data_IF_435267683560
#
_entry.id   IF_435267683560
#
_cell.length_a   1.000
_cell.length_b   1.000
_cell.length_c   1.000
_cell.angle_alpha   90.00
_cell.angle_beta   90.00
_cell.angle_gamma   90.00
#
_symmetry.space_group_name_H-M   'P 1'
#
loop_
_entity.id
_entity.type
_entity.pdbx_description
1 polymer ?
#
# COMPACT_ATOMS: atom_id res chain seq x y z
N UNK A 1 2.64 -13.02 -18.70
CA UNK A 1 3.45 -12.14 -19.21
C UNK A 1 4.87 -12.54 -18.95
N UNK A 2 5.30 -11.79 -20.60
CA UNK A 2 7.15 -12.08 -21.00
C UNK A 2 7.84 -10.96 -19.35
N UNK A 3 8.41 -11.55 -18.63
CA UNK A 3 9.00 -10.05 -17.51
C UNK A 3 10.13 -10.69 -17.91
N UNK A 4 10.71 -9.42 -17.04
CA UNK A 4 12.71 -9.49 -17.50
C UNK A 4 12.63 -10.34 -15.80
N UNK A 5 13.23 -11.71 -15.49
CA UNK A 5 13.38 -12.18 -14.36
C UNK A 5 14.62 -11.37 -13.46
N UNK A 6 15.07 -10.16 -14.03
CA UNK A 6 15.96 -8.81 -13.51
C UNK A 6 15.35 -7.89 -13.02
N UNK A 7 14.27 -7.95 -13.21
CA UNK A 7 13.17 -6.43 -13.37
C UNK A 7 13.16 -6.56 -10.97
N UNK A 8 13.45 -4.93 -10.70
CA UNK A 8 13.60 -4.60 -10.13
C UNK A 8 12.13 -4.88 -8.52
N UNK A 9 10.93 -4.21 -9.70
CA UNK A 9 9.61 -4.99 -9.64
C UNK A 9 8.79 -4.89 -10.37
N UNK A 10 7.15 -5.02 -10.63
CA UNK A 10 6.33 -4.80 -11.40
C UNK A 10 5.61 -4.12 -10.62
N UNK A 11 4.68 -2.92 -11.45
CA UNK A 11 3.92 -2.37 -10.63
C UNK A 11 2.64 -2.32 -11.61
N UNK A 12 1.51 -2.37 -10.83
CA UNK A 12 0.75 -2.08 -11.64
C UNK A 12 -0.70 -0.80 -10.66
N UNK A 13 -1.67 -0.84 -11.04
CA UNK A 13 -2.79 -0.21 -10.66
C UNK A 13 -4.07 -1.08 -10.37
N UNK A 14 -4.73 -1.39 -9.48
CA UNK A 14 -5.71 -2.80 -9.13
C UNK A 14 -6.56 -1.67 -9.62
N UNK A 15 -7.24 -0.57 -9.56
CA UNK A 15 -8.12 0.24 -10.06
C UNK A 15 -8.14 1.62 -10.60
N UNK A 16 -7.80 1.43 -12.07
CA UNK A 16 -7.92 2.47 -12.67
C UNK A 16 -8.86 3.70 -12.71
N UNK A 17 -9.31 4.81 -12.04
CA UNK A 17 -10.66 5.43 -11.88
C UNK A 17 -11.12 6.16 -12.82
N UNK A 18 -10.21 6.48 -14.00
CA UNK A 18 -10.40 7.27 -15.08
C UNK A 18 -11.34 6.40 -15.99
N UNK A 19 -10.57 5.57 -16.25
CA UNK A 19 -11.13 4.57 -17.36
C UNK A 19 -12.66 3.60 -17.04
N UNK A 20 -12.00 3.70 -15.77
CA UNK A 20 -13.03 2.27 -14.85
C UNK A 20 -12.63 1.12 -15.28
N UNK A 21 -11.34 0.71 -15.01
CA UNK A 21 -10.57 -0.79 -15.30
C UNK A 21 -10.35 -1.05 -14.18
N UNK A 22 -10.69 -2.16 -13.99
CA UNK A 22 -10.35 -2.56 -12.21
C UNK A 22 -9.72 -4.62 -12.51
N UNK A 23 -8.33 -4.69 -12.18
CA UNK A 23 -7.92 -6.16 -12.38
C UNK A 23 -9.14 -6.99 -11.58
N UNK A 24 -9.75 -7.98 -12.14
CA UNK A 24 -10.43 -9.03 -11.17
C UNK A 24 -9.33 -10.38 -10.58
N UNK A 25 -8.21 -10.53 -11.22
CA UNK A 25 -7.07 -11.42 -11.06
C UNK A 25 -6.00 -10.49 -11.45
N UNK A 26 -5.06 -10.09 -10.90
CA UNK A 26 -3.47 -9.58 -11.24
C UNK A 26 -2.67 -10.55 -11.37
N UNK A 27 -1.67 -9.97 -12.46
CA UNK A 27 -0.99 -10.79 -12.96
C UNK A 27 0.13 -11.80 -12.35
N UNK A 28 0.38 -13.09 -13.16
CA UNK A 28 1.62 -13.69 -12.30
C UNK A 28 2.80 -13.10 -12.55
N UNK A 29 3.44 -12.56 -11.74
CA UNK A 29 4.46 -12.44 -11.47
C UNK A 29 5.96 -12.95 -11.84
N UNK A 30 5.85 -14.29 -11.12
CA UNK A 30 6.67 -15.30 -10.30
C UNK A 30 7.43 -15.09 -9.43
N UNK A 31 8.49 -14.47 -9.48
CA UNK A 31 9.28 -14.19 -8.44
C UNK A 31 10.15 -12.65 -8.45
N UNK A 32 9.51 -12.05 -9.28
CA UNK A 32 9.64 -10.51 -9.07
C UNK A 32 8.91 -9.89 -8.49
N UNK A 33 9.08 -8.62 -7.41
CA UNK A 33 8.56 -8.18 -6.62
C UNK A 33 7.12 -7.52 -7.28
N UNK A 34 6.41 -7.74 -6.61
CA UNK A 34 4.74 -7.11 -6.87
C UNK A 34 4.56 -5.79 -6.41
N UNK A 35 4.33 -4.60 -6.89
CA UNK A 35 3.99 -3.03 -6.07
C UNK A 35 2.97 -3.03 -6.89
N UNK A 36 1.83 -2.66 -5.81
CA UNK A 36 0.17 -2.24 -6.22
C UNK A 36 0.40 -0.45 -5.67
N UNK A 37 -0.47 0.41 -6.61
CA UNK A 37 -1.66 1.28 -6.60
C UNK A 37 -3.27 1.23 -5.97
N UNK A 38 -3.45 1.02 -5.13
CA UNK A 38 -4.42 0.32 -4.60
C UNK A 38 -5.26 1.40 -3.89
N UNK A 39 -4.92 2.92 -4.21
CA UNK A 39 -5.30 4.23 -4.20
C UNK A 39 -7.21 4.23 -3.72
N UNK A 40 -7.92 3.86 -4.87
CA UNK A 40 -9.31 3.72 -5.38
C UNK A 40 -9.36 2.55 -4.94
N UNK A 41 -9.21 1.43 -4.13
CA UNK A 41 -9.89 0.23 -4.31
C UNK A 41 -9.34 -0.27 -2.62
N UNK A 42 -8.48 0.33 -1.96
CA UNK A 42 -7.87 -0.81 -0.65
C UNK A 42 -9.04 -0.63 -0.12
N UNK A 43 -9.65 -1.62 0.65
CA UNK A 43 -11.11 -1.70 1.83
C UNK A 43 -12.10 -1.70 0.98
N UNK A 44 -12.32 -1.95 -0.35
CA UNK A 44 -13.37 -2.36 -1.09
C UNK A 44 -13.75 -3.48 -1.01
N UNK A 45 -12.82 -4.22 -1.05
CA UNK A 45 -12.46 -5.95 -0.91
C UNK A 45 -11.43 -6.65 -0.40
N UNK A 46 -11.54 -8.09 0.23
CA UNK A 46 -9.88 -8.68 0.63
C UNK A 46 -9.28 -8.66 -0.21
N UNK A 47 -8.14 -8.26 0.02
CA UNK A 47 -6.63 -8.58 -0.37
C UNK A 47 -5.92 -9.64 -0.06
N UNK A 48 -5.35 -10.26 -0.57
CA UNK A 48 -3.79 -11.68 -0.29
C UNK A 48 -2.74 -10.18 0.10
N UNK A 49 -2.40 -9.85 1.14
CA UNK A 49 -1.68 -9.21 1.44
C UNK A 49 -0.15 -10.23 1.16
N UNK A 50 -0.13 -10.78 1.32
CA UNK A 50 1.29 -11.78 1.31
C UNK A 50 1.63 -11.92 -0.03
N UNK A 51 0.87 -11.77 -1.27
CA UNK A 51 1.26 -11.77 -2.70
C UNK A 51 1.87 -10.55 -2.67
N UNK A 52 1.92 -9.25 -2.38
CA UNK A 52 2.34 -8.00 -2.25
C UNK A 52 3.76 -7.69 -2.24
N UNK A 53 4.89 -7.07 -2.69
CA UNK A 53 5.74 -6.62 -1.58
C UNK A 53 5.80 -5.11 -1.47
N UNK A 54 5.17 -4.62 -2.20
CA UNK A 54 4.42 -2.90 -1.54
C UNK A 54 3.01 -2.48 -1.90
N UNK A 55 2.13 -2.25 -1.07
CA UNK A 55 1.19 -1.94 -1.63
C UNK A 55 0.81 -0.50 -0.93
N UNK A 56 0.32 0.26 -1.59
CA UNK A 56 0.32 2.39 -1.43
C UNK A 56 -1.01 2.39 -1.44
N UNK A 57 -1.68 3.70 -0.85
CA UNK A 57 -2.84 4.10 -1.11
C UNK A 57 -3.07 5.48 -0.48
N UNK A 58 -3.21 6.23 -1.37
CA UNK A 58 -3.24 7.62 -0.73
C UNK A 58 -4.98 7.72 -0.47
N UNK A 59 -5.16 8.02 1.03
CA UNK A 59 -6.27 7.82 1.30
C UNK A 59 -7.60 8.70 1.01
N UNK A 60 -7.35 9.40 0.42
CA UNK A 60 -8.76 10.79 -0.21
C UNK A 60 -9.87 9.84 -1.18
N UNK A 61 -9.49 8.78 -1.60
CA UNK A 61 -10.17 8.15 -2.16
C UNK A 61 -11.27 7.12 -1.97
N UNK A 62 -11.06 6.37 -1.23
CA UNK A 62 -11.38 5.20 -0.50
C UNK A 62 -11.46 4.68 1.25
N UNK A 63 -10.40 5.74 1.87
CA UNK A 63 -9.92 5.19 3.04
C UNK A 63 -10.38 6.42 3.97
N UNK A 64 -10.49 7.56 3.38
CA UNK A 64 -10.70 8.68 4.62
C UNK A 64 -10.05 10.21 4.05
N UNK A 65 -9.46 11.39 4.34
CA UNK A 65 -9.29 12.20 4.25
C UNK A 65 -8.24 12.37 3.39
N UNK A 66 -7.78 13.66 2.09
CA UNK A 66 -6.60 13.33 1.84
C UNK A 66 -5.53 14.21 2.82
N UNK A 67 -4.14 13.79 2.34
CA UNK A 67 -3.14 14.32 3.01
C UNK A 67 -2.35 12.91 3.96
N UNK A 68 -3.05 11.70 3.95
CA UNK A 68 -2.31 10.45 4.63
C UNK A 68 -2.30 9.75 3.06
N UNK A 69 -1.21 8.88 2.91
CA UNK A 69 -0.87 7.69 2.16
C UNK A 69 -0.57 6.57 3.28
N UNK A 70 -1.22 5.56 2.89
CA UNK A 70 -0.77 4.12 3.71
C UNK A 70 0.03 3.15 3.11
N UNK A 71 1.06 2.90 3.38
CA UNK A 71 1.98 2.08 2.92
C UNK A 71 1.99 0.62 3.55
N UNK A 72 1.76 -0.55 3.07
CA UNK A 72 2.21 -1.78 3.49
C UNK A 72 3.28 -2.38 2.97
N UNK A 73 4.33 -2.35 3.50
CA UNK A 73 5.83 -2.95 2.88
C UNK A 73 6.61 -3.82 3.37
N UNK A 74 6.66 -5.12 2.63
CA UNK A 74 7.33 -6.22 3.14
C UNK A 74 8.99 -6.04 3.38
N UNK A 75 9.46 -6.44 4.56
CA UNK A 75 10.55 -6.22 4.98
C UNK A 75 11.98 -6.31 4.47
N UNK A 76 11.75 -7.37 3.53
CA UNK A 76 13.03 -7.92 2.51
C UNK A 76 13.40 -6.37 1.70
N UNK A 77 12.07 -5.98 1.41
CA UNK A 77 12.63 -4.52 0.54
C UNK A 77 13.31 -3.77 1.40
N UNK A 78 13.28 -3.53 2.34
CA UNK A 78 14.31 -2.60 3.35
C UNK A 78 15.65 -2.45 2.98
N UNK A 79 16.41 -4.43 2.87
CA UNK A 79 17.65 -4.32 2.64
C UNK A 79 17.91 -4.00 1.04
N UNK A 80 16.81 -3.72 0.45
CA UNK A 80 17.39 -3.24 -0.97
C UNK A 80 17.28 -1.98 -1.19
N UNK A 81 17.50 -1.02 -0.26
CA UNK A 81 17.51 0.43 -0.46
C UNK A 81 18.93 0.94 -0.33
N UNK A 82 19.07 1.91 -1.51
CA UNK A 82 20.51 2.11 -1.38
C UNK A 82 20.94 2.69 -0.81
N UNK A 83 22.38 3.14 0.05
CA UNK A 83 22.88 4.20 0.53
C UNK A 83 22.66 5.36 0.26
N UNK A 84 22.97 6.72 0.85
CA UNK A 84 22.93 8.05 0.55
C UNK A 84 21.79 8.51 0.52
N UNK A 85 20.33 7.80 0.61
CA UNK A 85 18.95 8.59 0.01
C UNK A 85 18.73 9.85 1.60
N UNK A 86 17.76 10.66 1.19
CA UNK A 86 17.72 11.48 1.90
C UNK A 86 16.91 10.76 2.96
N UNK A 87 16.83 11.65 4.25
CA UNK A 87 16.22 10.99 5.32
C UNK A 87 14.23 10.56 5.15
N UNK A 88 14.44 11.40 4.28
CA UNK A 88 12.45 12.01 4.25
C UNK A 88 12.37 10.74 3.36
N UNK A 89 13.07 10.20 2.53
CA UNK A 89 12.96 9.23 1.22
C UNK A 89 13.49 7.89 1.88
N UNK A 90 13.54 8.12 2.85
CA UNK A 90 14.43 6.83 3.35
C UNK A 90 13.33 5.54 3.73
N UNK A 91 12.49 4.50 3.40
CA UNK A 91 11.56 3.78 4.14
C UNK A 91 11.85 3.51 5.42
N UNK A 92 13.47 2.86 5.71
CA UNK A 92 14.31 2.36 6.74
C UNK A 92 13.84 3.53 7.88
N UNK A 93 14.10 5.03 7.75
CA UNK A 93 13.52 5.94 8.50
C UNK A 93 11.79 5.64 9.21
N UNK A 94 11.29 6.13 8.31
CA UNK A 94 9.93 5.89 8.55
C UNK A 94 9.36 4.57 9.40
N UNK A 95 10.33 3.11 9.21
CA UNK A 95 9.85 2.04 9.79
C UNK A 95 10.50 2.65 11.48
N UNK A 96 11.37 2.65 11.17
CA UNK A 96 12.19 2.56 12.62
C UNK A 96 11.75 3.66 13.50
N UNK A 97 11.36 4.56 13.48
CA UNK A 97 10.62 5.58 13.83
C UNK A 97 8.58 5.50 13.78
N UNK A 98 8.53 4.23 13.08
CA UNK A 98 7.30 3.86 13.92
C UNK A 98 6.49 5.16 12.86
N UNK A 99 7.06 5.31 11.86
CA UNK A 99 6.09 6.86 11.20
C UNK A 99 6.13 8.59 11.88
N UNK A 100 6.78 8.68 12.78
CA UNK A 100 7.02 9.44 13.53
C UNK A 100 8.37 9.82 13.71
N UNK A 101 8.94 10.02 12.99
CA UNK A 101 9.99 10.48 12.74
C UNK A 101 10.23 12.20 12.52
N UNK A 102 8.96 12.41 12.02
CA UNK A 102 8.73 13.87 11.99
C UNK A 102 7.44 13.88 12.11
N UNK A 103 6.67 15.03 12.35
CA UNK A 103 5.15 16.03 12.84
C UNK A 103 4.43 14.65 11.79
N UNK A 104 3.49 14.15 12.29
CA UNK A 104 2.45 13.29 11.24
C UNK A 104 1.71 14.62 11.08
N UNK A 105 1.05 13.91 9.68
CA UNK A 105 -0.74 14.48 10.01
C UNK A 105 -1.86 14.06 10.98
N UNK A 106 -1.52 13.92 12.09
CA UNK A 106 -2.08 13.22 13.38
C UNK A 106 -3.90 13.25 12.93
N UNK A 107 -4.80 14.53 12.41
CA UNK A 107 -5.34 14.55 12.16
C UNK A 107 -6.43 13.55 11.17
N UNK A 108 -5.68 13.57 10.13
CA UNK A 108 -6.05 12.40 8.95
C UNK A 108 -5.70 11.33 9.25
N UNK A 109 -4.68 11.02 10.18
CA UNK A 109 -4.17 9.38 10.59
C UNK A 109 -5.59 9.03 11.84
N UNK A 110 -6.29 9.93 12.47
CA UNK A 110 -7.10 10.36 13.46
C UNK A 110 -8.42 10.00 12.93
N UNK A 111 -8.48 10.60 12.02
CA UNK A 111 -10.23 10.32 10.51
C UNK A 111 -9.56 8.80 10.19
N UNK A 112 -8.75 8.40 9.55
CA UNK A 112 -8.19 6.93 9.55
C UNK A 112 -8.70 6.03 10.21
N UNK A 113 -8.29 5.78 11.27
CA UNK A 113 -8.72 4.99 12.64
C UNK A 113 -9.87 4.72 13.13
N UNK A 114 -10.83 5.92 12.45
CA UNK A 114 -12.17 5.83 12.60
C UNK A 114 -12.98 5.36 11.36
N UNK A 115 -12.64 5.54 10.40
CA UNK A 115 -12.89 4.93 9.12
C UNK A 115 -12.65 3.35 9.20
N UNK A 116 -11.30 3.07 10.03
CA UNK A 116 -11.34 1.50 10.24
C UNK A 116 -11.94 0.79 11.08
N UNK A 117 -12.32 1.53 12.04
CA UNK A 117 -13.36 1.05 13.56
C UNK A 117 -14.50 1.31 12.59
N UNK A 118 -15.10 1.82 12.29
CA UNK A 118 -16.58 1.94 11.44
C UNK A 118 -16.74 1.05 10.52
N UNK A 119 -15.36 0.64 9.43
CA UNK A 119 -15.74 -0.98 8.49
C UNK A 119 -15.32 -2.29 9.32
N UNK A 120 -14.96 -2.07 10.52
CA UNK A 120 -14.62 -3.45 11.63
C UNK A 120 -16.10 -3.72 12.06
N UNK A 121 -16.87 -2.49 12.31
CA UNK A 121 -17.90 -2.68 13.22
C UNK A 121 -19.21 -3.14 12.18
N UNK A 122 -19.33 -2.67 11.02
CA UNK A 122 -20.29 -3.03 9.87
C UNK A 122 -19.57 -5.08 9.43
N UNK A 123 -18.73 -5.12 10.18
CA UNK A 123 -18.81 -6.78 9.73
C UNK A 123 -17.44 -6.86 8.26
N UNK A 124 -17.03 -5.79 7.65
CA UNK A 124 -16.20 -5.72 6.62
C UNK A 124 -14.62 -6.41 7.04
N UNK A 125 -14.10 -7.09 6.62
CA UNK A 125 -12.97 -7.62 6.13
C UNK A 125 -12.07 -8.50 7.03
N UNK A 126 -13.05 -9.47 8.20
CA UNK A 126 -12.70 -10.35 9.21
C UNK A 126 -12.61 -11.88 8.28
N UNK A 127 -12.18 -11.84 7.13
CA UNK A 127 -11.65 -12.70 6.07
C UNK A 127 -10.12 -12.73 5.76
N UNK A 128 -9.11 -12.44 6.34
CA UNK A 128 -7.49 -13.02 6.47
C UNK A 128 -7.64 -14.08 7.18
N UNK A 129 -8.12 -15.53 6.99
CA UNK A 129 -7.52 -16.55 7.76
C UNK A 129 -5.76 -16.81 7.29
#
# INVERSE_FOLDING_TARGET
LKLDPKAAYVHITTNETIEGVEWKKEPGVGEVPLVVDASSDILSHPIPIDKYALIYAGAQKNMGPSGVTLVILRDDLLQRIPDGLHTMLDYRTHVDNKSLYNTPNTWGIYILSLVCKWLKDKGCLLHTS
#
